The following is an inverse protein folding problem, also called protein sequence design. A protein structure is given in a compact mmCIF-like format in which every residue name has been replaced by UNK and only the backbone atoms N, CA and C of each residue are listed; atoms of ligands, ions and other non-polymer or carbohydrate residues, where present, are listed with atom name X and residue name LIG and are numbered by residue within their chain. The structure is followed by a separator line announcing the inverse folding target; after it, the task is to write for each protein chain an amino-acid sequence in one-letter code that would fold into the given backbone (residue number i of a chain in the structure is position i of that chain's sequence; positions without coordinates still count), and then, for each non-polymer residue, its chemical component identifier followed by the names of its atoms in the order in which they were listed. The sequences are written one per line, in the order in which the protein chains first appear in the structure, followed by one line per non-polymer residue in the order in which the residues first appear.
data_IF_123119513974
#
_entry.id   IF_123119513974
#
_cell.length_a   1.000
_cell.length_b   1.000
_cell.length_c   1.000
_cell.angle_alpha   90.00
_cell.angle_beta   90.00
_cell.angle_gamma   90.00
#
_symmetry.space_group_name_H-M   'P 1'
#
loop_
_entity.id
_entity.type
_entity.pdbx_description
1 polymer ?
#
# COMPACT_ATOMS: atom_id res chain seq x y z
N UNK A 1 -4.65 -23.79 3.57
CA UNK A 1 -4.29 -22.20 3.30
C UNK A 1 -2.74 -22.18 2.63
N UNK A 2 -2.18 -21.88 2.01
CA UNK A 2 -0.96 -21.78 1.48
C UNK A 2 -0.69 -20.25 1.94
N UNK A 3 0.64 -19.70 2.78
CA UNK A 3 0.85 -18.61 3.33
C UNK A 3 1.96 -18.40 2.10
N UNK A 4 2.02 -17.16 1.42
CA UNK A 4 2.70 -16.61 0.40
C UNK A 4 3.53 -15.90 0.95
N UNK A 5 5.10 -15.83 1.15
CA UNK A 5 6.40 -15.26 1.45
C UNK A 5 6.09 -13.94 1.25
N UNK A 6 4.82 -12.85 0.10
CA UNK A 6 5.42 -11.82 -0.11
C UNK A 6 4.33 -11.84 -1.70
N UNK A 7 4.14 -9.91 -1.36
CA UNK A 7 3.01 -9.75 -3.03
C UNK A 7 3.40 -10.01 -3.73
N UNK A 8 5.02 -10.37 -4.37
CA UNK A 8 5.81 -10.54 -5.79
C UNK A 8 5.48 -12.02 -5.57
N UNK A 9 5.43 -13.00 -4.69
CA UNK A 9 5.19 -14.74 -4.78
C UNK A 9 3.48 -14.24 -5.41
N UNK A 10 2.70 -13.92 -4.39
CA UNK A 10 1.23 -13.86 -4.82
C UNK A 10 0.87 -13.75 -6.10
N UNK A 11 1.48 -12.11 -6.82
CA UNK A 11 0.72 -11.69 -7.78
C UNK A 11 1.70 -12.75 -9.32
N UNK A 12 3.06 -13.08 -9.17
CA UNK A 12 3.72 -14.89 -9.92
C UNK A 12 2.57 -15.95 -9.95
N UNK A 13 1.96 -16.06 -8.81
CA UNK A 13 1.23 -17.03 -8.65
C UNK A 13 -0.16 -17.02 -9.81
N UNK A 14 -0.58 -15.73 -9.59
CA UNK A 14 -2.04 -15.07 -10.39
C UNK A 14 -1.43 -15.28 -11.99
N UNK A 15 -0.06 -15.21 -12.07
CA UNK A 15 0.25 -15.16 -13.83
C UNK A 15 -0.05 -16.83 -14.21
N UNK A 16 0.66 -17.37 -13.24
CA UNK A 16 0.55 -18.59 -13.30
C UNK A 16 -0.69 -19.47 -13.50
N UNK A 17 -1.76 -18.84 -12.88
CA UNK A 17 -2.80 -19.59 -12.72
C UNK A 17 -3.03 -20.63 -11.71
N UNK A 18 -1.90 -20.68 -10.91
CA UNK A 18 -2.49 -20.90 -9.55
C UNK A 18 -3.32 -20.90 -8.27
N UNK A 19 -3.90 -19.49 -8.37
CA UNK A 19 -4.67 -18.89 -7.51
C UNK A 19 -5.66 -17.72 -8.39
N UNK A 20 -6.51 -17.75 -8.26
CA UNK A 20 -7.53 -16.76 -9.37
C UNK A 20 -7.75 -15.11 -8.52
N UNK A 21 -7.50 -15.30 -7.35
CA UNK A 21 -7.31 -13.86 -6.56
C UNK A 21 -6.22 -13.52 -5.30
N UNK A 22 -5.67 -12.19 -5.36
CA UNK A 22 -4.54 -12.37 -4.32
C UNK A 22 -4.97 -10.91 -3.85
N UNK A 23 -5.12 -10.67 -2.59
CA UNK A 23 -5.55 -9.47 -2.10
C UNK A 23 -3.57 -8.75 -1.55
N UNK A 24 -3.95 -7.32 -2.17
CA UNK A 24 -2.62 -6.80 -2.25
C UNK A 24 -3.30 -5.12 -1.77
N UNK A 25 -2.65 -4.84 -1.16
CA UNK A 25 -2.82 -2.84 -1.20
C UNK A 25 -2.10 -2.27 -2.62
N UNK A 26 -3.20 -1.73 -2.94
CA UNK A 26 -3.66 -1.15 -4.58
C UNK A 26 -2.05 -0.60 -5.02
N UNK A 27 -1.76 0.37 -3.81
CA UNK A 27 -0.45 1.22 -4.29
C UNK A 27 1.08 0.39 -4.47
N UNK A 28 0.70 -0.20 -3.63
CA UNK A 28 1.55 -1.56 -3.60
C UNK A 28 1.87 -2.40 -4.29
N UNK A 29 0.98 -2.82 -5.07
CA UNK A 29 0.60 -4.12 -6.19
C UNK A 29 1.29 -3.21 -7.11
N UNK A 30 1.02 -2.52 -7.56
CA UNK A 30 1.05 -1.56 -8.39
C UNK A 30 2.56 -1.02 -8.56
N UNK A 31 2.96 -0.40 -7.44
CA UNK A 31 4.64 -0.10 -7.62
C UNK A 31 5.27 -1.65 -8.06
N UNK A 32 4.96 -2.65 -7.40
CA UNK A 32 5.85 -3.88 -7.32
C UNK A 32 5.35 -4.40 -9.03
N UNK A 33 4.39 -4.21 -9.69
CA UNK A 33 4.15 -4.50 -11.04
C UNK A 33 5.15 -4.07 -11.84
N UNK A 34 5.46 -2.46 -11.61
CA UNK A 34 5.77 -1.83 -12.53
C UNK A 34 7.66 -1.84 -12.33
N UNK A 35 7.53 -2.39 -10.96
CA UNK A 35 9.75 -2.80 -10.97
C UNK A 35 9.61 -3.87 -11.24
N UNK A 36 8.77 -5.26 -11.11
CA UNK A 36 9.70 -6.15 -11.43
C UNK A 36 8.86 -7.31 -12.27
N UNK A 37 7.42 -6.59 -13.04
CA UNK A 37 6.89 -7.22 -14.28
C UNK A 37 7.42 -6.37 -15.56
N UNK A 38 6.93 -7.86 -16.46
CA UNK A 38 6.80 -7.14 -17.73
C UNK A 38 5.87 -6.50 -18.11
N UNK A 39 5.88 -5.34 -19.25
CA UNK A 39 4.41 -5.24 -19.66
C UNK A 39 3.62 -5.99 -20.41
N UNK A 40 3.91 -7.03 -21.08
CA UNK A 40 3.11 -8.33 -21.07
C UNK A 40 2.73 -8.78 -20.07
N UNK A 41 3.21 -9.18 -19.11
CA UNK A 41 2.96 -9.32 -17.78
C UNK A 41 1.69 -8.64 -16.98
N UNK A 42 2.17 -7.74 -16.85
CA UNK A 42 1.19 -6.54 -16.19
C UNK A 42 -0.14 -6.59 -17.05
N UNK A 43 -0.12 -6.79 -18.34
CA UNK A 43 -1.34 -6.13 -19.11
C UNK A 43 -2.42 -7.86 -18.94
N UNK A 44 -1.88 -8.74 -18.43
CA UNK A 44 -2.42 -9.86 -17.51
C UNK A 44 -3.41 -10.12 -16.62
N UNK A 45 -2.85 -8.80 -15.41
CA UNK A 45 -3.32 -8.89 -14.37
C UNK A 45 -4.76 -7.42 -14.26
N UNK A 46 -5.10 -8.09 -13.32
CA UNK A 46 -6.30 -6.46 -13.45
C UNK A 46 -7.14 -6.30 -11.40
N UNK A 47 -7.50 -5.40 -11.36
CA UNK A 47 -7.76 -5.46 -9.97
C UNK A 47 -9.51 -5.18 -10.16
N UNK A 48 -9.72 -5.52 -8.94
CA UNK A 48 -11.63 -5.20 -8.53
C UNK A 48 -11.85 -3.62 -8.45
N UNK A 49 -12.92 -3.25 -8.55
CA UNK A 49 -12.97 -1.54 -8.70
C UNK A 49 -13.38 -1.37 -6.68
N UNK A 50 -14.35 -2.43 -6.48
CA UNK A 50 -14.21 -2.58 -5.25
C UNK A 50 -13.58 -2.66 -4.52
N UNK A 51 -12.88 -2.06 -3.58
CA UNK A 51 -12.08 -2.69 -2.37
C UNK A 51 -11.94 -3.78 -1.69
N UNK A 52 -11.51 -4.60 -1.24
CA UNK A 52 -12.12 -6.10 -0.23
C UNK A 52 -11.93 -5.54 1.07
N UNK A 53 -10.88 -4.60 1.39
CA UNK A 53 -10.52 -4.05 3.04
C UNK A 53 -10.18 -2.39 2.72
N UNK A 54 -10.40 -1.85 3.36
CA UNK A 54 -10.08 0.27 3.28
C UNK A 54 -10.04 0.30 4.67
N UNK A 55 -8.81 0.17 5.30
CA UNK A 55 -8.14 0.43 6.86
C UNK A 55 -7.31 1.97 6.67
N UNK A 56 -7.00 2.56 7.42
CA UNK A 56 -6.38 3.86 8.40
C UNK A 56 -5.12 2.78 8.48
N UNK A 57 -3.52 3.66 7.89
CA UNK A 57 -2.55 3.76 8.86
C UNK A 57 -1.62 4.17 9.88
N UNK A 58 -1.41 3.55 10.82
CA UNK A 58 -0.69 4.18 12.17
C UNK A 58 0.26 4.40 12.62
N UNK A 59 0.98 4.89 13.18
CA UNK A 59 2.51 4.65 13.93
C UNK A 59 1.96 3.61 15.24
N UNK A 60 2.61 2.97 15.08
CA UNK A 60 3.18 1.85 16.19
C UNK A 60 4.25 2.10 16.77
N UNK A 61 4.15 2.75 18.29
CA UNK A 61 5.38 2.40 19.08
C UNK A 61 5.08 1.25 20.09
N UNK A 62 6.24 0.55 20.45
CA UNK A 62 6.26 -0.45 21.53
C UNK A 62 5.89 0.06 22.69
N UNK A 63 5.15 -0.31 23.90
CA UNK A 63 4.98 -0.63 24.93
C UNK A 63 5.61 -0.43 26.01
N UNK A 64 6.66 -1.39 25.59
CA UNK A 64 7.72 -1.41 26.72
C UNK A 64 9.40 -0.26 26.54
N UNK A 65 8.81 0.53 25.60
CA UNK A 65 9.91 1.82 25.78
C UNK A 65 9.06 3.11 26.40
N UNK A 66 10.08 3.10 27.46
CA UNK A 66 9.34 4.45 28.29
C UNK A 66 9.65 5.89 27.45
N UNK A 67 8.93 6.79 27.90
CA UNK A 67 8.47 8.07 26.84
C UNK A 67 7.96 7.92 25.19
N UNK A 68 7.64 6.81 24.89
CA UNK A 68 6.77 6.69 23.43
C UNK A 68 5.57 7.01 23.51
N UNK A 69 4.50 7.16 25.01
CA UNK A 69 3.40 7.73 24.76
C UNK A 69 3.68 9.84 24.46
N UNK A 70 4.76 9.91 25.09
CA UNK A 70 5.14 11.64 24.79
C UNK A 70 5.72 11.59 23.37
N UNK A 71 6.38 10.42 22.92
CA UNK A 71 6.48 10.61 21.11
C UNK A 71 5.40 10.87 20.70
N UNK A 72 4.41 9.90 20.87
CA UNK A 72 3.36 9.32 20.01
C UNK A 72 2.05 10.95 20.20
N UNK A 73 2.11 11.88 21.42
CA UNK A 73 1.86 12.71 21.48
C UNK A 73 2.78 13.80 20.54
N UNK A 74 3.65 13.79 20.78
CA UNK A 74 4.40 14.55 19.56
C UNK A 74 4.35 14.48 18.58
N UNK A 75 4.06 13.20 17.86
CA UNK A 75 4.31 12.65 16.27
C UNK A 75 2.90 13.04 16.15
N UNK A 76 1.65 13.04 17.15
CA UNK A 76 -0.12 13.26 16.64
C UNK A 76 -0.38 14.68 16.13
N UNK A 77 0.49 15.45 17.15
CA UNK A 77 0.51 17.08 16.98
C UNK A 77 1.30 17.28 15.49
N UNK A 78 2.22 16.74 15.37
CA UNK A 78 2.94 17.18 13.81
C UNK A 78 2.12 16.87 12.74
N UNK A 79 1.03 15.39 12.93
CA UNK A 79 0.78 14.87 11.91
C UNK A 79 -0.61 15.77 11.75
N UNK A 80 -1.21 16.65 12.75
CA UNK A 80 -2.23 16.78 12.79
C UNK A 80 -2.02 18.71 11.82
N UNK A 81 -0.41 19.38 12.28
CA UNK A 81 -0.19 20.29 11.57
C UNK A 81 -0.26 20.42 10.06
N UNK A 82 0.34 19.01 9.65
CA UNK A 82 0.81 18.67 8.10
C UNK A 82 -1.20 18.20 7.49
N UNK A 83 -2.38 17.79 8.40
CA UNK A 83 -3.38 17.66 7.89
C UNK A 83 -4.02 19.29 7.60
N UNK A 84 -3.84 19.62 8.86
CA UNK A 84 -4.57 21.27 8.21
C UNK A 84 -3.36 22.39 7.74
N UNK A 85 -2.08 21.95 7.08
CA UNK A 85 -1.43 22.76 5.92
C UNK A 85 -2.06 21.83 4.79
N UNK A 86 -2.92 20.86 4.50
CA UNK A 86 -2.86 20.46 3.42
C UNK A 86 -2.05 19.02 2.82
N UNK A 87 -0.89 19.06 3.45
CA UNK A 87 0.25 18.56 2.85
C UNK A 87 0.09 17.01 2.85
N UNK A 88 -0.58 16.76 3.71
CA UNK A 88 -0.88 14.89 4.08
C UNK A 88 -1.83 14.66 3.02
N UNK A 89 -2.49 15.43 2.25
CA UNK A 89 -3.56 15.16 1.04
C UNK A 89 -2.76 15.39 0.04
N UNK A 90 -1.50 16.59 -0.09
CA UNK A 90 -0.71 16.67 -0.95
C UNK A 90 0.00 15.09 -1.44
N UNK A 91 0.81 15.00 -0.47
CA UNK A 91 1.50 13.34 -0.43
C UNK A 91 0.81 11.92 -0.86
N UNK A 92 -0.40 12.24 -0.93
CA UNK A 92 -1.49 11.66 -1.04
C UNK A 92 -1.96 11.32 -2.42
N UNK A 93 -1.43 12.23 -2.58
CA UNK A 93 -2.04 12.75 -4.37
C UNK A 93 -0.79 12.28 -5.25
N UNK A 94 0.60 12.67 -4.45
CA UNK A 94 1.97 12.59 -5.23
C UNK A 94 1.96 10.75 -5.53
N UNK A 95 1.81 10.28 -4.68
CA UNK A 95 1.66 8.81 -4.42
C UNK A 95 0.37 8.00 -5.32
N UNK A 96 0.03 8.19 -6.02
CA UNK A 96 -1.26 7.95 -6.90
C UNK A 96 -0.90 8.49 -7.99
N UNK A 97 -0.09 9.39 -8.39
CA UNK A 97 -0.01 9.88 -10.12
C UNK A 97 0.82 9.01 -11.14
N UNK A 98 2.03 8.13 -10.37
CA UNK A 98 2.28 6.76 -10.90
C UNK A 98 1.27 6.11 -11.45
N UNK A 99 0.31 5.51 -10.95
CA UNK A 99 -0.78 5.13 -11.21
C UNK A 99 -1.59 5.23 -12.04
N UNK A 100 -2.22 6.49 -11.83
CA UNK A 100 -3.09 7.37 -13.07
C UNK A 100 -2.47 7.63 -14.84
N UNK A 101 -1.56 7.26 -14.86
CA UNK A 101 -0.45 7.33 -16.03
C UNK A 101 -0.84 6.15 -17.05
N UNK A 102 -1.62 5.01 -16.31
CA UNK A 102 -2.07 3.99 -16.93
C UNK A 102 -3.69 3.49 -17.58
N UNK A 103 -3.36 4.76 -18.71
CA UNK A 103 -4.51 4.08 -19.69
C UNK A 103 -4.17 2.99 -20.59
#
# INVERSE_FOLDING_TARGET
MMRLNGDEQGLRQLLAGRIDLFPVDKVVGFDLLYQKFSAAERQRLSFHRKPLRSDSLHLLLSREVPGNDELMQRFNRGLNQLRDSGRVSQYLLEIQQPLSLSH
#
